data_IF_191351785137
#
_entry.id   IF_191351785137
#
_cell.length_a   1.000
_cell.length_b   1.000
_cell.length_c   1.000
_cell.angle_alpha   90.00
_cell.angle_beta   90.00
_cell.angle_gamma   90.00
#
_symmetry.space_group_name_H-M   'P 1'
#
loop_
_entity.id
_entity.type
_entity.pdbx_description
1 polymer ?
#
# COMPACT_ATOMS: atom_id res chain seq x y z
N UNK A 1 28.11 -9.85 24.67
CA UNK A 1 28.40 -10.60 23.10
C UNK A 1 26.78 -10.43 22.60
N UNK A 2 26.33 -9.18 21.98
CA UNK A 2 24.87 -8.68 21.90
C UNK A 2 24.49 -9.99 20.67
N UNK A 3 22.73 -10.73 21.24
CA UNK A 3 21.93 -11.34 20.55
C UNK A 3 21.04 -10.87 19.54
N UNK A 4 21.45 -10.64 18.17
CA UNK A 4 20.46 -9.96 17.35
C UNK A 4 19.30 -10.97 17.41
N UNK A 5 18.36 -10.37 17.55
CA UNK A 5 17.23 -11.07 16.91
C UNK A 5 17.00 -11.09 15.54
N UNK A 6 17.16 -11.85 15.15
CA UNK A 6 17.48 -12.75 13.03
C UNK A 6 15.30 -12.15 13.03
N UNK A 7 15.36 -11.46 12.56
CA UNK A 7 14.28 -11.09 11.99
C UNK A 7 14.21 -11.88 10.18
N UNK A 8 14.26 -13.30 10.48
CA UNK A 8 14.06 -13.88 9.55
C UNK A 8 12.51 -13.99 8.67
N UNK A 9 12.39 -12.83 7.76
CA UNK A 9 11.35 -12.89 6.99
C UNK A 9 10.34 -14.34 6.95
N UNK A 10 9.36 -15.04 7.25
CA UNK A 10 9.23 -16.60 6.64
C UNK A 10 8.21 -16.00 5.95
N UNK A 11 8.79 -15.99 4.52
CA UNK A 11 8.59 -16.55 3.25
C UNK A 11 7.23 -17.29 3.67
N UNK A 12 5.84 -17.31 3.38
CA UNK A 12 4.33 -18.16 3.54
C UNK A 12 4.40 -18.70 2.46
N UNK A 13 5.65 -19.43 2.35
CA UNK A 13 5.05 -20.51 0.82
C UNK A 13 4.05 -21.52 1.94
N UNK A 14 2.89 -21.54 1.67
CA UNK A 14 1.81 -22.33 2.48
C UNK A 14 0.34 -22.12 1.73
N UNK A 15 0.35 -23.36 0.57
CA UNK A 15 -0.80 -23.26 -0.01
C UNK A 15 -2.13 -23.04 1.35
N UNK A 16 -2.76 -21.89 0.63
CA UNK A 16 -4.12 -21.90 1.16
C UNK A 16 -5.20 -20.73 -0.16
N UNK A 17 -5.67 -21.53 -0.66
CA UNK A 17 -6.64 -20.36 -1.61
C UNK A 17 -7.61 -19.90 -0.75
N UNK A 18 -7.14 -18.99 0.22
CA UNK A 18 -8.00 -18.65 0.53
C UNK A 18 -7.45 -16.92 0.36
N UNK A 19 -7.31 -15.91 -0.48
CA UNK A 19 -7.18 -14.71 -0.95
C UNK A 19 -7.99 -13.64 0.36
N UNK A 20 -7.00 -14.01 1.64
CA UNK A 20 -7.15 -13.10 3.22
C UNK A 20 -7.74 -12.13 2.57
N UNK A 21 -6.93 -11.18 2.21
CA UNK A 21 -7.10 -9.83 1.89
C UNK A 21 -8.51 -9.74 1.04
N UNK A 22 -8.79 -10.55 -0.02
CA UNK A 22 -10.29 -10.86 -0.20
C UNK A 22 -11.61 -10.49 0.09
N UNK A 23 -11.38 -11.62 1.06
CA UNK A 23 -12.25 -11.92 2.64
C UNK A 23 -12.45 -10.70 3.51
N UNK A 24 -10.77 -9.83 3.86
CA UNK A 24 -10.68 -8.95 4.47
C UNK A 24 -11.70 -7.70 3.87
N UNK A 25 -11.24 -6.99 2.49
CA UNK A 25 -12.02 -6.85 1.62
C UNK A 25 -13.05 -6.35 1.51
N UNK A 26 -13.82 -7.86 1.55
CA UNK A 26 -15.45 -8.30 1.60
C UNK A 26 -16.13 -8.02 2.93
N UNK A 27 -15.39 -7.78 3.77
CA UNK A 27 -15.75 -7.77 5.64
C UNK A 27 -15.73 -6.57 5.82
N UNK A 28 -15.26 -5.18 4.70
CA UNK A 28 -15.19 -4.04 5.27
C UNK A 28 -16.80 -3.55 5.30
N UNK A 29 -16.54 -2.44 6.21
CA UNK A 29 -17.74 -1.42 6.13
C UNK A 29 -17.95 -0.51 5.23
N UNK A 30 -18.78 0.04 4.61
CA UNK A 30 -19.19 1.08 3.63
C UNK A 30 -18.46 2.48 4.24
N UNK A 31 -18.65 2.80 5.36
CA UNK A 31 -17.70 4.08 5.81
C UNK A 31 -16.15 3.50 5.24
N UNK A 32 -16.09 2.19 6.07
CA UNK A 32 -14.30 2.49 5.86
C UNK A 32 -14.02 2.29 4.93
N UNK A 33 -14.65 1.69 3.78
CA UNK A 33 -14.14 1.68 2.49
C UNK A 33 -14.13 3.31 1.50
N UNK A 34 -15.04 4.25 2.07
CA UNK A 34 -15.25 5.56 1.60
C UNK A 34 -13.73 6.32 1.81
N UNK A 35 -13.60 5.96 3.34
CA UNK A 35 -12.46 6.49 3.83
C UNK A 35 -11.57 6.09 3.43
N UNK A 36 -10.84 4.52 3.07
CA UNK A 36 -10.14 4.39 2.22
C UNK A 36 -9.45 5.04 0.69
N UNK A 37 -11.06 4.96 0.40
CA UNK A 37 -11.02 5.42 -1.29
C UNK A 37 -10.72 6.91 -1.51
N UNK A 38 -10.83 7.81 -0.41
CA UNK A 38 -10.38 9.26 0.04
C UNK A 38 -9.08 9.55 0.42
N UNK A 39 -7.99 9.37 -0.42
CA UNK A 39 -6.33 9.14 -0.01
C UNK A 39 -6.21 11.09 -0.22
N UNK A 40 -4.96 11.02 0.63
CA UNK A 40 -4.53 13.11 0.57
C UNK A 40 -3.74 13.25 -0.71
N UNK A 41 -4.05 13.87 -1.20
CA UNK A 41 -3.01 14.37 -2.64
C UNK A 41 -1.69 14.17 -2.61
N UNK A 42 -0.97 14.18 -1.48
CA UNK A 42 0.52 13.57 -1.52
C UNK A 42 0.41 12.10 -1.59
N UNK A 43 -0.24 11.47 -0.54
CA UNK A 43 -0.65 10.08 -0.79
C UNK A 43 -0.98 9.18 -2.86
N UNK A 44 -2.10 10.22 -3.52
CA UNK A 44 -2.53 9.73 -4.57
C UNK A 44 -1.67 9.70 -5.54
N UNK A 45 -0.75 11.38 -5.39
CA UNK A 45 0.27 11.05 -6.23
C UNK A 45 1.55 10.37 -6.38
N UNK A 46 1.84 9.53 -4.80
CA UNK A 46 2.97 8.64 -4.42
C UNK A 46 2.31 7.36 -5.01
N UNK A 47 1.12 6.91 -4.98
CA UNK A 47 0.60 5.53 -5.47
C UNK A 47 0.66 5.44 -6.94
N UNK A 48 -0.28 6.95 -7.44
CA UNK A 48 0.02 6.67 -9.06
C UNK A 48 1.15 6.63 -9.78
N UNK A 49 2.39 7.39 -9.38
CA UNK A 49 3.98 7.00 -9.47
C UNK A 49 4.14 5.31 -9.18
N UNK A 50 3.72 4.65 -8.03
CA UNK A 50 4.35 3.47 -7.90
C UNK A 50 3.53 2.46 -8.83
N UNK A 51 2.34 3.20 -9.33
CA UNK A 51 1.82 1.79 -10.12
C UNK A 51 2.19 1.93 -11.43
N UNK A 52 2.73 3.26 -12.02
CA UNK A 52 3.24 3.47 -13.23
C UNK A 52 4.98 2.75 -12.95
N UNK A 53 5.34 2.89 -11.78
CA UNK A 53 6.74 2.22 -11.99
C UNK A 53 6.80 0.76 -11.88
N UNK A 54 5.80 0.05 -11.26
CA UNK A 54 5.37 -1.19 -11.29
C UNK A 54 5.04 -2.07 -12.60
N UNK A 55 4.46 -1.10 -13.55
CA UNK A 55 3.52 -1.17 -14.68
C UNK A 55 4.78 -0.94 -16.23
N UNK A 56 6.04 -0.17 -15.73
CA UNK A 56 6.98 0.33 -16.63
C UNK A 56 6.33 1.59 -17.28
N UNK A 57 7.81 2.29 -18.12
CA UNK A 57 7.56 3.62 -18.66
C UNK A 57 6.98 3.00 -20.30
N UNK A 58 5.83 2.99 -20.36
CA UNK A 58 4.87 3.16 -21.72
C UNK A 58 4.34 4.43 -21.90
N UNK A 59 4.37 5.38 -23.05
CA UNK A 59 3.87 6.70 -23.27
C UNK A 59 2.25 6.55 -23.19
N UNK A 60 1.50 7.03 -22.17
CA UNK A 60 0.06 6.94 -22.25
C UNK A 60 -0.30 7.03 -23.53
N UNK A 61 0.06 8.12 -24.27
CA UNK A 61 -0.84 8.84 -25.01
C UNK A 61 -1.03 7.81 -26.66
N UNK A 62 -0.55 6.52 -26.63
CA UNK A 62 0.23 6.20 -28.02
C UNK A 62 -0.66 4.58 -27.21
N UNK A 63 -1.18 4.21 -26.12
CA UNK A 63 -0.97 2.73 -26.40
C UNK A 63 -2.89 2.33 -25.96
N UNK A 64 -3.60 1.46 -25.92
CA UNK A 64 -4.16 1.05 -24.88
C UNK A 64 -3.49 -0.22 -24.35
N UNK A 65 -3.52 -0.43 -23.54
CA UNK A 65 -2.42 -1.27 -22.44
C UNK A 65 -3.89 -2.09 -21.96
N UNK A 66 -3.82 -3.06 -22.15
CA UNK A 66 -4.09 -4.84 -21.51
C UNK A 66 -3.25 -5.81 -20.81
N UNK A 67 -3.00 -5.29 -19.40
CA UNK A 67 -2.36 -6.57 -18.76
C UNK A 67 -3.13 -7.63 -18.68
N UNK A 68 -2.56 -8.34 -18.85
CA UNK A 68 -3.23 -10.05 -18.79
C UNK A 68 -2.29 -10.47 -17.62
N UNK A 69 -2.34 -10.96 -16.55
CA UNK A 69 -1.84 -11.13 -15.49
C UNK A 69 -2.49 -12.66 -14.81
N UNK A 70 -2.00 -13.46 -14.02
CA UNK A 70 -2.40 -14.49 -13.46
C UNK A 70 -2.88 -14.35 -11.63
N UNK A 71 -3.86 -14.73 -11.90
CA UNK A 71 -4.98 -14.44 -10.24
C UNK A 71 -3.26 -14.20 -9.08
N UNK A 72 -2.78 -15.18 -8.91
CA UNK A 72 -1.77 -15.10 -7.96
C UNK A 72 -0.80 -13.67 -7.95
N UNK A 73 -0.30 -13.63 -9.22
CA UNK A 73 0.36 -12.20 -9.35
C UNK A 73 -0.12 -11.05 -9.42
N UNK A 74 -1.40 -11.14 -9.80
CA UNK A 74 -2.50 -9.99 -9.18
C UNK A 74 -2.93 -9.83 -8.12
N UNK A 75 -2.88 -10.84 -7.09
CA UNK A 75 -3.47 -11.16 -5.85
C UNK A 75 -1.87 -10.49 -5.04
N UNK A 76 -0.72 -10.96 -5.23
CA UNK A 76 0.71 -10.03 -4.86
C UNK A 76 0.86 -9.02 -5.44
N UNK A 77 0.64 -8.25 -6.59
CA UNK A 77 0.37 -6.95 -6.80
C UNK A 77 -1.00 -5.89 -5.93
N UNK A 78 -1.86 -6.89 -5.48
CA UNK A 78 -2.85 -5.72 -4.63
C UNK A 78 -2.01 -5.80 -3.36
N UNK A 79 -1.50 -7.05 -2.75
CA UNK A 79 -1.08 -7.10 -1.46
C UNK A 79 -0.07 -6.23 -1.06
N UNK A 80 0.52 -5.81 -2.57
CA UNK A 80 1.88 -4.99 -1.99
C UNK A 80 1.41 -3.54 -2.34
N UNK A 81 0.79 -2.74 -3.34
CA UNK A 81 -0.08 -1.74 -3.01
C UNK A 81 -0.75 -1.48 -1.76
N UNK A 82 -1.72 -2.65 -1.04
CA UNK A 82 -2.01 -2.02 0.01
C UNK A 82 -0.99 -2.34 1.33
N UNK A 83 -0.05 -2.64 1.03
CA UNK A 83 0.74 -2.55 2.29
C UNK A 83 1.72 -1.52 2.03
N UNK A 84 2.15 -1.18 1.04
CA UNK A 84 2.62 0.48 0.78
C UNK A 84 1.93 1.61 0.98
N UNK A 85 0.18 1.90 0.64
CA UNK A 85 -0.76 2.55 0.59
C UNK A 85 -1.06 2.46 2.79
N UNK A 86 -0.97 1.48 3.29
CA UNK A 86 -0.78 1.87 4.52
C UNK A 86 0.62 2.00 5.69
N UNK A 87 1.19 1.39 4.61
CA UNK A 87 2.91 2.53 5.33
C UNK A 87 2.77 3.86 5.17
N UNK A 88 1.80 4.22 3.87
CA UNK A 88 2.22 5.81 3.74
C UNK A 88 0.91 5.97 4.39
N UNK A 89 0.11 6.31 4.95
CA UNK A 89 -0.43 6.79 5.89
C UNK A 89 -0.20 6.62 7.37
N UNK A 90 0.67 5.69 7.51
CA UNK A 90 1.46 5.64 9.06
C UNK A 90 2.52 7.10 8.33
N UNK A 91 2.90 6.63 7.86
CA UNK A 91 4.19 7.92 7.72
C UNK A 91 3.69 9.25 7.80
N UNK A 92 2.30 9.82 7.12
CA UNK A 92 1.09 10.70 7.25
C UNK A 92 0.84 11.17 8.40
N UNK A 93 0.47 10.19 9.56
CA UNK A 93 0.07 10.30 10.88
C UNK A 93 1.31 11.04 11.73
N UNK A 94 2.40 10.26 11.42
CA UNK A 94 3.57 10.36 12.01
C UNK A 94 4.34 12.20 11.71
N UNK A 95 3.81 12.60 10.17
CA UNK A 95 4.43 13.91 9.83
C UNK A 95 3.74 14.64 10.25
N UNK A 96 2.28 14.23 10.37
CA UNK A 96 1.25 15.42 10.72
C UNK A 96 1.56 15.70 13.08
N UNK A 97 1.28 14.19 13.53
CA UNK A 97 2.20 14.52 14.77
C UNK A 97 3.50 15.49 15.18
N UNK A 98 3.95 15.18 14.36
CA UNK A 98 5.75 15.95 14.29
C UNK A 98 5.19 17.19 14.27
N UNK A 99 4.10 17.61 13.40
CA UNK A 99 3.82 19.09 12.75
C UNK A 99 3.32 20.02 14.57
N UNK A 100 2.46 19.11 14.59
CA UNK A 100 1.63 19.59 15.73
C UNK A 100 2.59 19.87 17.10
N UNK A 101 3.83 18.94 16.84
CA UNK A 101 4.75 19.61 17.97
C UNK A 101 5.32 20.69 17.94
N UNK A 102 6.08 20.43 16.90
CA UNK A 102 6.55 21.57 16.16
C UNK A 102 6.29 23.19 16.22
N UNK A 103 4.76 23.03 15.88
CA UNK A 103 3.92 24.60 16.25
C UNK A 103 3.83 24.77 18.19
N UNK A 104 3.85 23.81 19.03
CA UNK A 104 3.79 23.42 20.43
C UNK A 104 5.24 24.27 21.19
N UNK A 105 6.38 24.48 20.45
CA UNK A 105 7.25 24.90 20.57
C UNK A 105 7.70 26.09 20.45
N UNK A 106 6.76 26.72 19.59
CA UNK A 106 7.06 27.97 19.19
C UNK A 106 6.18 28.92 20.16
N UNK A 107 5.46 28.67 20.91
CA UNK A 107 4.85 29.26 22.35
C UNK A 107 5.75 29.85 23.29
#
# INVERSE_FOLDING_TARGET
MMNQPNSQMESTSGNSNVNLLWQYVQSLDLNTVQQLSQPSPQVSAIMERNIVQTLGTLPPENFNFTISTSRENLGQLLVSAMMSGYFLRKAEERLSWEQQLATLDQE
#
